data_IF_677834683318
#
_entry.id   IF_677834683318
#
_cell.length_a   1.000
_cell.length_b   1.000
_cell.length_c   1.000
_cell.angle_alpha   90.00
_cell.angle_beta   90.00
_cell.angle_gamma   90.00
#
_symmetry.space_group_name_H-M   'P 1'
#
loop_
_entity.id
_entity.type
_entity.pdbx_description
1 polymer ?
#
# COMPACT_ATOMS: atom_id res chain seq x y z
N UNK A 1 8.47 -16.85 8.91
CA UNK A 1 7.63 -16.96 9.34
C UNK A 1 6.39 -17.06 7.70
N UNK A 2 6.38 -18.55 7.25
CA UNK A 2 5.69 -19.05 6.33
C UNK A 2 3.94 -18.80 6.62
N UNK A 3 3.44 -17.97 5.09
CA UNK A 3 2.20 -17.94 5.65
C UNK A 3 1.44 -18.90 5.72
N UNK A 4 0.27 -18.80 6.51
CA UNK A 4 -0.31 -20.39 6.98
C UNK A 4 -1.89 -20.76 5.58
N UNK A 5 -2.01 -19.66 4.55
CA UNK A 5 -2.31 -20.46 3.51
C UNK A 5 -1.35 -19.80 2.10
N UNK A 6 -1.22 -21.13 1.28
CA UNK A 6 0.03 -21.05 0.08
C UNK A 6 -0.89 -20.19 -1.10
N UNK A 7 -1.46 -18.79 -0.88
CA UNK A 7 -1.89 -17.91 -1.22
C UNK A 7 -0.88 -16.84 -1.69
N UNK A 8 0.12 -16.97 -2.20
CA UNK A 8 0.93 -15.82 -2.52
C UNK A 8 -0.12 -14.41 -2.78
N UNK A 9 0.51 -13.61 -2.48
CA UNK A 9 -0.36 -11.79 -2.55
C UNK A 9 1.05 -11.29 -3.87
N UNK A 10 0.02 -11.06 -4.82
CA UNK A 10 0.43 -10.54 -5.82
C UNK A 10 0.29 -8.87 -6.12
N UNK A 11 1.00 -7.91 -6.17
CA UNK A 11 1.03 -6.38 -6.03
C UNK A 11 1.07 -6.00 -7.22
N UNK A 12 0.69 -5.30 -7.82
CA UNK A 12 1.40 -4.35 -8.86
C UNK A 12 2.00 -3.07 -8.20
N UNK A 13 2.94 -2.39 -8.69
CA UNK A 13 4.20 -1.84 -8.23
C UNK A 13 3.32 -0.17 -9.01
N UNK A 14 3.76 0.91 -8.23
CA UNK A 14 3.72 2.05 -8.35
C UNK A 14 4.93 2.31 -9.72
N UNK A 15 4.61 3.43 -10.86
CA UNK A 15 6.50 3.89 -11.13
C UNK A 15 7.31 4.43 -10.11
N UNK A 16 6.76 5.32 -8.94
CA UNK A 16 7.79 5.58 -7.68
C UNK A 16 8.49 4.70 -7.21
N UNK A 17 7.62 3.37 -6.58
CA UNK A 17 8.01 2.33 -5.66
C UNK A 17 8.90 1.65 -7.18
N UNK A 18 8.61 1.04 -8.13
CA UNK A 18 9.65 0.64 -9.37
C UNK A 18 10.90 1.35 -9.31
N UNK A 19 11.16 2.96 -9.06
CA UNK A 19 12.15 3.69 -9.31
C UNK A 19 13.08 3.52 -8.17
N UNK A 20 12.34 3.33 -6.61
CA UNK A 20 12.79 3.31 -5.79
C UNK A 20 13.70 2.16 -5.15
N UNK A 21 13.25 0.48 -5.75
CA UNK A 21 14.00 -0.49 -5.90
C UNK A 21 14.69 -0.52 -7.01
N UNK A 22 15.04 0.13 -8.27
CA UNK A 22 15.94 0.07 -8.90
C UNK A 22 17.08 0.79 -7.73
N UNK A 23 16.74 1.68 -7.34
CA UNK A 23 18.22 2.78 -6.52
C UNK A 23 18.15 1.73 -5.40
N UNK A 24 17.61 1.22 -4.73
CA UNK A 24 17.94 0.09 -3.90
C UNK A 24 19.12 -0.85 -3.82
N UNK A 25 17.91 -1.23 -5.12
CA UNK A 25 19.23 -2.49 -5.90
C UNK A 25 20.55 -2.29 -6.09
N UNK A 26 20.53 -0.69 -7.10
CA UNK A 26 21.89 0.14 -7.39
C UNK A 26 22.76 0.18 -6.12
N UNK A 27 22.21 0.75 -4.78
CA UNK A 27 22.93 1.20 -3.70
C UNK A 27 24.01 -0.36 -2.70
N UNK A 28 22.54 -1.52 -2.91
CA UNK A 28 22.96 -2.57 -2.07
C UNK A 28 23.74 -3.48 -3.82
N UNK A 29 24.38 -2.92 -4.28
CA UNK A 29 25.80 -3.87 -5.03
C UNK A 29 26.90 -2.99 -4.91
N UNK A 30 26.73 -1.36 -5.20
CA UNK A 30 28.21 -0.74 -4.40
C UNK A 30 28.42 -1.32 -2.90
N UNK A 31 27.51 -1.53 -1.84
CA UNK A 31 27.70 -2.03 -0.36
C UNK A 31 28.10 -3.43 -0.11
N UNK A 32 27.71 -4.47 -1.30
CA UNK A 32 28.02 -5.67 -1.26
C UNK A 32 29.86 -5.55 -2.40
N UNK A 33 30.11 -4.86 -2.92
CA UNK A 33 31.40 -4.49 -3.45
C UNK A 33 32.31 -3.99 -2.31
N UNK A 34 31.70 -3.39 -1.40
CA UNK A 34 32.40 -2.65 -0.82
C UNK A 34 32.86 -3.76 0.43
N UNK A 35 31.58 -4.60 0.81
CA UNK A 35 32.17 -5.46 2.29
C UNK A 35 31.96 -6.81 1.59
N UNK A 36 33.06 -7.43 0.49
CA UNK A 36 33.07 -8.30 -0.56
C UNK A 36 33.48 -9.75 0.83
N UNK A 37 33.83 -9.56 1.96
CA UNK A 37 34.32 -10.34 2.89
C UNK A 37 33.32 -10.53 3.91
N UNK A 38 32.35 -9.86 4.02
CA UNK A 38 31.65 -10.04 5.11
C UNK A 38 30.22 -10.10 4.80
N UNK A 39 29.58 -10.10 3.38
CA UNK A 39 28.39 -9.97 2.81
C UNK A 39 28.05 -11.78 2.36
N UNK A 40 26.77 -11.91 3.07
CA UNK A 40 26.25 -13.09 3.05
C UNK A 40 24.86 -12.83 1.50
N UNK A 41 24.76 -13.52 0.66
CA UNK A 41 23.60 -13.55 0.00
C UNK A 41 22.91 -14.32 0.15
N UNK A 42 21.58 -13.42 0.83
CA UNK A 42 20.13 -14.08 1.01
C UNK A 42 19.61 -14.14 0.23
N UNK A 43 19.46 -13.32 -1.39
CA UNK A 43 18.84 -13.02 -1.88
C UNK A 43 17.59 -11.85 -1.68
N UNK A 44 17.77 -11.33 -0.15
CA UNK A 44 16.90 -10.63 0.40
C UNK A 44 16.69 -8.88 -0.74
N UNK A 45 15.15 -8.81 -0.72
CA UNK A 45 14.91 -7.79 -1.41
C UNK A 45 15.74 -6.49 -0.74
N UNK A 46 15.45 -6.43 0.52
CA UNK A 46 15.89 -5.16 2.11
C UNK A 46 17.00 -6.15 3.27
N UNK A 47 18.47 -6.47 2.61
CA UNK A 47 19.40 -6.65 3.70
C UNK A 47 19.95 -6.00 4.41
N UNK A 48 20.26 -6.24 5.25
CA UNK A 48 21.13 -5.32 6.56
C UNK A 48 22.43 -5.37 6.16
N UNK A 49 23.23 -4.63 6.20
CA UNK A 49 24.40 -4.00 5.85
C UNK A 49 25.70 -4.78 5.31
N UNK A 50 25.15 -6.35 5.98
CA UNK A 50 26.40 -7.46 6.02
C UNK A 50 24.86 -8.89 4.84
N UNK A 51 24.35 -8.38 4.57
CA UNK A 51 23.31 -9.37 3.54
C UNK A 51 22.51 -9.87 3.85
N UNK A 52 22.27 -9.86 5.63
CA UNK A 52 21.53 -10.56 6.68
C UNK A 52 19.89 -9.78 6.91
N UNK A 53 18.93 -10.79 7.27
CA UNK A 53 17.82 -10.35 7.44
C UNK A 53 17.50 -8.94 8.61
N UNK A 54 16.99 -7.79 8.41
CA UNK A 54 17.01 -6.47 9.14
C UNK A 54 16.09 -6.69 10.65
N UNK A 55 16.37 -6.79 11.11
CA UNK A 55 15.80 -6.68 12.68
C UNK A 55 14.24 -5.48 12.35
N UNK A 56 13.53 -5.63 12.65
CA UNK A 56 12.33 -4.62 12.78
C UNK A 56 12.44 -3.59 14.21
N UNK A 57 12.67 -4.58 15.00
CA UNK A 57 12.84 -3.23 16.29
C UNK A 57 13.82 -2.39 15.82
N UNK A 58 15.29 -2.93 15.77
CA UNK A 58 16.16 -1.85 15.19
C UNK A 58 15.70 -0.94 14.08
N UNK A 59 15.29 -1.65 13.03
CA UNK A 59 14.68 -0.52 11.77
C UNK A 59 13.85 0.98 12.26
N UNK A 60 13.05 0.01 13.15
CA UNK A 60 12.08 1.15 13.65
C UNK A 60 13.03 2.25 14.73
N UNK A 61 13.35 1.19 15.78
CA UNK A 61 14.36 2.43 16.79
C UNK A 61 15.72 3.68 15.98
N UNK A 62 16.51 2.63 15.58
CA UNK A 62 17.44 3.48 14.40
C UNK A 62 17.57 3.83 13.10
N UNK A 63 16.45 4.02 12.40
CA UNK A 63 16.25 4.13 11.29
C UNK A 63 14.59 5.76 11.15
N UNK A 64 13.55 4.32 11.81
CA UNK A 64 12.44 5.02 11.18
C UNK A 64 12.39 6.38 12.11
N UNK A 65 12.44 6.19 13.20
CA UNK A 65 12.20 6.95 14.26
C UNK A 65 13.54 7.95 14.76
N UNK A 66 14.43 8.36 14.65
CA UNK A 66 15.54 9.33 13.55
C UNK A 66 15.59 10.20 12.29
N UNK A 67 14.80 9.23 11.33
CA UNK A 67 14.08 9.84 10.18
C UNK A 67 13.20 10.82 10.69
N UNK A 68 11.94 10.72 11.49
CA UNK A 68 11.22 11.36 11.77
C UNK A 68 11.44 12.83 12.45
N UNK A 69 12.36 12.77 12.96
CA UNK A 69 13.36 13.62 14.30
C UNK A 69 13.83 14.59 12.70
N UNK A 70 14.18 13.83 12.12
CA UNK A 70 15.03 14.98 11.16
C UNK A 70 14.11 15.77 10.33
N UNK A 71 13.01 15.11 9.55
CA UNK A 71 12.16 15.80 8.81
C UNK A 71 11.06 16.32 9.98
N UNK A 72 10.86 16.38 11.06
CA UNK A 72 9.37 17.44 12.24
C UNK A 72 8.89 16.89 12.52
N UNK A 73 8.65 15.50 11.84
CA UNK A 73 7.47 15.03 12.36
C UNK A 73 7.25 13.97 14.24
N UNK A 74 6.30 13.84 14.33
CA UNK A 74 5.93 13.37 15.80
C UNK A 74 6.71 12.38 15.74
N UNK A 75 7.40 11.96 17.15
CA UNK A 75 7.90 10.33 17.21
C UNK A 75 6.84 9.48 17.59
N UNK A 76 5.59 9.66 17.84
CA UNK A 76 4.55 8.85 17.83
C UNK A 76 4.01 8.11 16.69
N UNK A 77 4.71 8.60 15.20
CA UNK A 77 3.73 8.02 14.05
C UNK A 77 5.01 6.52 14.16
N UNK A 78 4.27 5.66 13.53
CA UNK A 78 5.08 4.02 13.88
C UNK A 78 4.77 3.96 12.33
N UNK A 79 5.79 2.74 12.17
CA UNK A 79 6.22 2.31 10.68
C UNK A 79 5.13 1.67 10.04
N UNK A 80 4.13 1.13 10.83
CA UNK A 80 2.84 0.43 10.44
C UNK A 80 1.93 1.43 10.15
N UNK A 81 1.64 3.14 10.10
CA UNK A 81 0.98 4.30 10.03
C UNK A 81 1.06 4.77 8.71
N UNK A 82 2.43 4.26 7.73
CA UNK A 82 2.68 4.32 6.29
C UNK A 82 1.65 3.64 5.60
N UNK A 83 1.73 2.30 6.41
CA UNK A 83 0.60 1.65 5.55
C UNK A 83 -1.59 2.31 5.63
N UNK A 84 -1.73 2.58 6.74
CA UNK A 84 -2.54 3.49 7.05
C UNK A 84 -2.70 4.24 6.06
N UNK A 85 -1.51 4.94 5.82
CA UNK A 85 -1.82 6.51 5.32
C UNK A 85 -2.13 6.21 3.24
N UNK A 86 -1.26 4.77 2.80
CA UNK A 86 -1.67 4.30 1.96
C UNK A 86 -3.08 3.95 1.67
N UNK A 87 -4.34 3.11 2.71
CA UNK A 87 -5.50 3.01 2.50
C UNK A 87 -5.94 4.10 2.82
N UNK A 88 -6.03 5.05 3.87
CA UNK A 88 -6.83 6.33 3.86
C UNK A 88 -6.85 7.21 2.27
N UNK A 89 -5.05 7.18 1.51
CA UNK A 89 -5.36 7.97 0.42
C UNK A 89 -5.98 7.51 -0.71
N UNK A 90 -6.52 6.04 -1.12
CA UNK A 90 -6.98 5.59 -2.03
C UNK A 90 -8.35 5.37 -1.83
N UNK A 91 -8.90 5.03 -0.25
CA UNK A 91 -10.49 5.61 0.01
C UNK A 91 -11.06 6.65 -0.36
N UNK A 92 -10.10 7.97 -0.20
CA UNK A 92 -10.52 9.45 0.00
C UNK A 92 -10.39 9.45 -1.35
N UNK A 93 -9.61 8.94 -2.60
CA UNK A 93 -10.09 9.13 -3.62
C UNK A 93 -10.66 8.17 -4.36
N UNK A 94 -11.67 7.53 -3.72
CA UNK A 94 -13.00 6.70 -4.10
C UNK A 94 -12.68 5.64 -4.53
N UNK A 95 -11.25 4.62 -4.28
CA UNK A 95 -10.96 3.33 -4.63
C UNK A 95 -11.70 2.46 -3.95
N UNK A 96 -12.76 1.51 -4.52
CA UNK A 96 -13.12 0.48 -3.74
C UNK A 96 -12.76 -0.21 -2.64
N UNK A 97 -13.46 -0.35 -1.24
CA UNK A 97 -12.70 -1.04 -0.08
C UNK A 97 -11.93 -2.64 -0.56
N UNK A 98 -12.87 -3.07 -1.27
CA UNK A 98 -12.49 -4.28 -1.61
C UNK A 98 -11.02 -4.42 -2.15
N UNK A 99 -11.09 -3.15 -3.32
CA UNK A 99 -9.26 -3.53 -4.20
C UNK A 99 -8.39 -2.52 -3.12
N UNK A 100 -8.71 -1.72 -1.89
CA UNK A 100 -7.91 -1.73 -0.90
C UNK A 100 -7.13 -2.47 -0.42
N UNK A 101 -8.45 -3.56 0.32
CA UNK A 101 -8.30 -4.57 1.33
C UNK A 101 -7.46 -5.61 0.09
N UNK A 102 -7.59 -5.88 -0.88
CA UNK A 102 -6.86 -6.82 -1.82
C UNK A 102 -5.50 -6.24 -1.78
N UNK A 103 -5.17 -4.57 -2.22
CA UNK A 103 -3.83 -4.19 -2.50
C UNK A 103 -3.12 -4.50 -1.50
N UNK A 104 -3.63 -3.80 -0.36
CA UNK A 104 -2.30 -4.12 1.34
C UNK A 104 -2.73 -5.76 1.62
N UNK A 105 -3.59 -6.66 1.05
CA UNK A 105 -3.12 -7.95 1.53
C UNK A 105 -3.96 -8.53 3.09
N UNK A 106 -5.04 -7.56 3.06
CA UNK A 106 -5.58 -7.75 4.78
C UNK A 106 -6.73 -9.08 4.46
N UNK A 107 -6.42 -9.63 5.28
CA UNK A 107 -7.18 -11.03 5.82
C UNK A 107 -8.36 -10.58 6.12
N UNK A 108 -8.85 -9.55 5.97
CA UNK A 108 -11.09 -9.36 6.21
C UNK A 108 -10.67 -8.06 5.65
N UNK A 109 -12.09 -7.56 5.40
CA UNK A 109 -12.40 -6.46 4.67
C UNK A 109 -13.42 -5.30 5.69
N UNK A 110 -13.20 -6.04 6.66
CA UNK A 110 -14.15 -5.42 7.92
C UNK A 110 -12.91 -4.47 8.25
N UNK A 111 -11.41 -4.93 8.35
CA UNK A 111 -10.26 -3.81 9.39
C UNK A 111 -10.26 -2.50 8.51
N UNK A 112 -11.04 -2.72 7.30
CA UNK A 112 -10.85 -1.38 6.05
C UNK A 112 -12.00 -0.62 6.29
N UNK A 113 -13.13 -1.38 6.14
CA UNK A 113 -14.76 -0.75 6.15
C UNK A 113 -14.46 -0.03 7.40
N UNK A 114 -14.07 -0.73 8.90
CA UNK A 114 -14.99 -0.30 10.26
C UNK A 114 -13.35 0.94 10.68
N UNK A 115 -12.56 0.80 10.41
CA UNK A 115 -11.59 1.99 10.26
C UNK A 115 -11.39 3.23 9.30
N UNK A 116 -12.19 3.27 8.37
CA UNK A 116 -11.82 4.44 6.88
C UNK A 116 -13.17 4.31 6.59
N UNK A 117 -14.56 3.90 7.22
CA UNK A 117 -15.78 5.15 6.93
C UNK A 117 -16.07 6.23 6.88
N UNK A 118 -14.66 7.21 8.00
CA UNK A 118 -15.10 8.31 8.50
C UNK A 118 -14.64 8.67 6.81
N UNK A 119 -13.73 8.32 6.29
CA UNK A 119 -13.17 9.24 4.73
C UNK A 119 -14.03 8.55 3.50
N UNK A 120 -15.04 8.07 3.64
CA UNK A 120 -15.53 7.65 2.81
C UNK A 120 -16.79 8.66 2.07
N UNK A 121 -16.10 9.91 1.58
CA UNK A 121 -17.07 11.06 1.29
C UNK A 121 -18.29 10.52 0.12
N UNK A 122 -19.50 10.74 0.39
CA UNK A 122 -20.94 10.58 -0.19
C UNK A 122 -20.65 9.41 -1.22
N UNK A 123 -20.42 8.10 -0.66
CA UNK A 123 -20.88 6.62 -1.71
C UNK A 123 -21.91 6.28 -2.09
N UNK A 124 -22.95 7.29 -1.12
CA UNK A 124 -24.41 6.51 -1.25
C UNK A 124 -24.90 7.63 -2.13
N UNK A 125 -24.48 8.60 -2.36
CA UNK A 125 -24.67 9.73 -3.47
C UNK A 125 -24.25 9.21 -4.81
N UNK A 126 -23.06 9.08 -4.71
CA UNK A 126 -22.52 8.05 -6.26
C UNK A 126 -23.29 7.00 -6.74
N UNK A 127 -23.75 6.31 -5.62
CA UNK A 127 -24.66 4.75 -6.00
C UNK A 127 -25.80 4.75 -6.04
N UNK A 128 -26.63 6.90 -5.92
CA UNK A 128 -27.84 6.94 -6.33
C UNK A 128 -27.57 7.10 -8.01
N UNK A 129 -26.72 8.28 -7.90
CA UNK A 129 -26.22 8.71 -9.72
C UNK A 129 -26.32 8.17 -10.38
N UNK A 130 -25.50 6.22 -9.68
CA UNK A 130 -25.09 5.20 -10.76
C UNK A 130 -26.54 4.67 -10.80
N UNK A 131 -27.26 4.83 -10.21
CA UNK A 131 -28.76 4.01 -10.33
C UNK A 131 -29.34 4.38 -10.98
N UNK A 132 -29.58 5.71 -11.03
CA UNK A 132 -30.42 6.55 -12.12
C UNK A 132 -29.86 6.57 -13.12
N UNK A 133 -28.36 6.58 -13.68
CA UNK A 133 -27.76 6.26 -14.46
C UNK A 133 -27.89 5.00 -15.52
N UNK A 134 -28.12 4.06 -14.72
CA UNK A 134 -28.27 2.45 -15.27
C UNK A 134 -29.89 2.46 -15.69
N UNK A 135 -30.84 3.07 -15.38
CA UNK A 135 -32.06 2.69 -15.22
C UNK A 135 -32.53 4.22 -16.46
N UNK A 136 -31.89 5.35 -16.34
CA UNK A 136 -32.62 6.05 -17.42
C UNK A 136 -32.04 5.77 -18.68
N UNK A 137 -30.94 4.78 -19.07
CA UNK A 137 -30.54 4.52 -20.29
C UNK A 137 -31.60 3.27 -21.14
N UNK A 138 -32.31 3.83 -21.23
CA UNK A 138 -33.87 2.49 -21.80
C UNK A 138 -34.56 3.22 -22.80
N UNK A 139 -33.53 2.86 -24.12
CA UNK A 139 -34.10 3.64 -25.22
C UNK A 139 -35.59 3.26 -26.15
N UNK A 140 -36.05 2.97 -25.30
CA UNK A 140 -37.57 2.19 -25.75
C UNK A 140 -38.57 3.42 -25.60
N UNK A 141 -37.88 4.61 -25.36
CA UNK A 141 -39.23 5.48 -25.61
C UNK A 141 -39.02 6.10 -27.14
N UNK A 142 -39.20 5.40 -28.40
CA UNK A 142 -39.99 6.14 -29.70
C UNK A 142 -41.10 6.15 -29.85
N UNK A 143 -42.03 7.04 -29.70
CA UNK A 143 -42.66 7.78 -30.62
C UNK A 143 -44.17 6.87 -29.94
N UNK A 144 -45.17 8.30 -29.16
CA UNK A 144 -46.10 9.01 -30.00
C UNK A 144 -45.60 9.55 -30.33
N UNK A 145 -46.59 9.28 -31.57
CA UNK A 145 -47.12 10.37 -32.72
C UNK A 145 -48.06 10.63 -32.72
N UNK A 146 -48.69 12.10 -32.95
CA UNK A 146 -50.13 12.34 -32.74
C UNK A 146 -51.31 12.12 -33.42
#
# INVERSE_FOLDING_TARGET
MSPKNDKGHRTKLTAGATKALKRHRKAQLEEQIRLAGLWEDHRLVFPNQVGKTINAKNLTARSFKPLLIEVGLPKSVRLHDLRHTCATLLLSRGVHPKIVQELLGHATTSITLDTYSHVLPNMQGQAVTAMESALSSNPLVRQENP
#
